data_IF_562383192384
#
_entry.id   IF_562383192384
#
_cell.length_a   1.000
_cell.length_b   1.000
_cell.length_c   1.000
_cell.angle_alpha   90.00
_cell.angle_beta   90.00
_cell.angle_gamma   90.00
#
_symmetry.space_group_name_H-M   'P 1'
#
loop_
_entity.id
_entity.type
_entity.pdbx_description
1 polymer ?
#
# COMPACT_ATOMS: atom_id res chain seq x y z
N UNK A 1 -12.08 -2.65 22.08
CA UNK A 1 -11.88 -1.62 21.07
C UNK A 1 -10.79 -2.55 20.03
N UNK A 2 -11.68 -2.34 18.85
CA UNK A 2 -10.92 -3.40 17.79
C UNK A 2 -9.41 -3.40 17.83
N UNK A 3 -8.35 -4.53 17.71
CA UNK A 3 -7.06 -4.27 17.63
C UNK A 3 -6.94 -5.12 16.22
N UNK A 4 -6.08 -4.41 15.11
CA UNK A 4 -5.95 -4.81 13.79
C UNK A 4 -4.23 -4.72 13.91
N UNK A 5 -3.66 -5.69 13.52
CA UNK A 5 -2.23 -6.06 12.84
C UNK A 5 -2.41 -5.79 11.65
N UNK A 6 -1.79 -4.53 11.38
CA UNK A 6 -1.34 -3.97 10.28
C UNK A 6 0.04 -4.32 9.55
N UNK A 7 0.11 -5.79 8.24
CA UNK A 7 0.94 -5.67 7.87
C UNK A 7 0.96 -5.04 6.60
N UNK A 8 2.51 -4.26 6.45
CA UNK A 8 2.74 -3.51 5.25
C UNK A 8 4.36 -3.91 4.80
N UNK A 9 4.43 -3.70 3.74
CA UNK A 9 5.87 -3.90 2.97
C UNK A 9 6.58 -2.41 2.69
N UNK A 10 5.91 -1.71 3.83
CA UNK A 10 7.55 -0.44 3.98
C UNK A 10 6.55 0.49 5.08
N UNK A 11 7.36 0.62 5.99
CA UNK A 11 6.42 1.77 6.94
C UNK A 11 6.31 2.66 6.78
N UNK A 12 7.80 2.96 5.97
CA UNK A 12 8.04 4.86 6.14
C UNK A 12 7.06 5.09 4.43
N UNK A 13 5.88 4.27 4.29
CA UNK A 13 5.01 4.66 2.52
C UNK A 13 4.12 5.38 3.43
N UNK A 14 3.61 6.47 2.69
CA UNK A 14 3.00 7.99 3.60
C UNK A 14 1.12 7.35 3.45
N UNK A 15 0.96 6.58 2.41
CA UNK A 15 -0.14 5.90 2.49
C UNK A 15 -0.34 4.77 3.55
N UNK A 16 0.74 4.27 3.93
CA UNK A 16 0.81 3.50 5.17
C UNK A 16 0.02 4.28 6.43
N UNK A 17 1.17 5.42 6.66
CA UNK A 17 0.94 6.79 7.64
C UNK A 17 -0.61 6.89 7.78
N UNK A 18 -1.43 7.14 6.15
CA UNK A 18 -2.70 7.79 6.07
C UNK A 18 -3.83 6.50 6.54
N UNK A 19 -3.35 5.45 6.46
CA UNK A 19 -4.08 4.14 6.80
C UNK A 19 -4.28 3.97 8.20
N UNK A 20 -3.19 4.08 8.73
CA UNK A 20 -3.45 4.46 10.41
C UNK A 20 -3.95 5.37 10.80
N UNK A 21 -3.71 6.20 10.24
CA UNK A 21 -4.83 7.67 10.44
C UNK A 21 -6.41 7.45 10.69
N UNK A 22 -6.45 6.63 9.48
CA UNK A 22 -8.09 5.95 9.43
C UNK A 22 -8.14 5.28 10.05
N UNK A 23 -7.63 4.02 10.61
CA UNK A 23 -7.94 2.71 11.45
C UNK A 23 -8.27 3.51 12.69
N UNK A 24 -7.47 4.61 13.56
CA UNK A 24 -7.29 5.06 14.69
C UNK A 24 -8.41 5.99 14.82
N UNK A 25 -8.78 6.56 13.79
CA UNK A 25 -9.94 7.52 13.77
C UNK A 25 -10.93 6.99 13.60
N UNK A 26 -11.05 5.73 13.42
CA UNK A 26 -12.47 5.29 13.61
C UNK A 26 -12.54 3.57 14.88
N UNK A 27 -11.62 4.67 15.57
CA UNK A 27 -11.33 3.81 16.68
C UNK A 27 -10.84 2.30 16.95
N UNK A 28 -9.79 2.60 16.11
CA UNK A 28 -9.44 0.60 16.10
C UNK A 28 -7.60 1.06 16.91
N UNK A 29 -7.52 -0.01 17.55
CA UNK A 29 -6.05 -0.13 18.42
C UNK A 29 -5.29 -0.70 17.03
N UNK A 30 -4.27 0.24 16.81
CA UNK A 30 -3.24 -0.58 15.39
C UNK A 30 -1.73 -1.34 15.98
N UNK A 31 -1.33 -2.26 15.45
CA UNK A 31 -0.04 -2.92 15.78
C UNK A 31 0.31 -3.09 14.67
N UNK A 32 1.78 -2.15 13.69
CA UNK A 32 2.21 -2.10 13.08
C UNK A 32 3.30 -3.19 12.71
N UNK A 33 3.41 -3.88 11.70
CA UNK A 33 4.28 -4.70 11.54
C UNK A 33 4.93 -4.93 10.29
N UNK A 34 6.62 -4.34 9.32
CA UNK A 34 6.39 -4.08 8.07
C UNK A 34 7.82 -3.99 7.83
N UNK A 35 8.30 -4.48 6.42
CA UNK A 35 9.48 -3.47 6.20
C UNK A 35 10.15 -2.53 6.41
N UNK A 36 10.86 -1.78 6.32
CA UNK A 36 11.76 -0.53 5.83
C UNK A 36 12.33 -0.45 4.46
N UNK A 37 12.64 0.63 4.13
CA UNK A 37 13.29 0.96 2.77
C UNK A 37 14.88 1.77 3.37
N UNK A 38 14.65 2.12 4.73
CA UNK A 38 15.58 3.18 5.13
C UNK A 38 16.84 1.86 6.13
N UNK A 39 17.69 2.83 6.05
CA UNK A 39 18.88 2.13 6.62
C UNK A 39 18.95 1.35 8.16
N UNK A 40 18.49 2.61 8.54
CA UNK A 40 18.09 2.07 10.10
C UNK A 40 16.72 1.92 10.63
N UNK A 41 16.42 1.23 11.42
CA UNK A 41 14.99 1.10 11.87
C UNK A 41 14.35 2.18 12.30
N UNK A 42 12.82 2.52 11.80
CA UNK A 42 11.79 3.51 11.96
C UNK A 42 11.44 3.55 13.83
N UNK A 43 11.76 4.42 14.45
CA UNK A 43 11.04 4.44 15.88
C UNK A 43 9.93 4.48 15.94
N UNK A 44 8.82 5.53 15.18
CA UNK A 44 7.89 6.01 15.44
C UNK A 44 7.11 6.45 14.41
N UNK A 45 6.06 5.66 14.00
CA UNK A 45 5.15 6.77 12.89
C UNK A 45 3.74 6.68 13.48
N UNK A 46 3.22 8.04 13.46
CA UNK A 46 1.84 8.19 14.38
C UNK A 46 1.68 7.55 15.87
N UNK A 47 2.92 7.57 16.18
CA UNK A 47 3.13 7.34 18.20
C UNK A 47 2.99 5.50 18.12
N UNK A 48 3.54 5.22 16.84
CA UNK A 48 3.17 3.48 16.55
C UNK A 48 4.97 2.93 16.32
N UNK A 49 5.01 2.34 17.54
CA UNK A 49 6.89 1.66 17.23
C UNK A 49 6.43 0.14 16.34
N UNK A 50 6.89 0.44 15.30
CA UNK A 50 6.48 -0.62 14.19
C UNK A 50 7.93 -1.69 14.80
N UNK A 51 7.22 -2.75 14.73
CA UNK A 51 7.44 -4.49 14.50
C UNK A 51 8.22 -4.79 13.22
N UNK A 52 9.49 -4.10 13.16
CA UNK A 52 10.58 -4.48 12.07
C UNK A 52 10.57 -6.07 11.25
N UNK A 53 10.55 -6.03 10.02
CA UNK A 53 10.59 -7.48 9.51
C UNK A 53 11.84 -7.69 9.28
N UNK A 54 12.54 -6.39 8.37
CA UNK A 54 13.52 -6.26 7.64
C UNK A 54 13.87 -5.44 7.14
N UNK A 55 14.89 -4.81 6.28
CA UNK A 55 15.05 -4.31 5.03
C UNK A 55 14.80 -4.58 3.56
N UNK A 56 14.01 -3.91 2.86
CA UNK A 56 14.02 -4.04 1.09
C UNK A 56 14.20 -2.79 0.54
N UNK A 57 14.69 -3.36 -0.76
CA UNK A 57 15.02 -1.67 -1.56
C UNK A 57 13.81 -2.40 -2.54
N UNK A 58 14.37 -1.11 -3.27
CA UNK A 58 13.25 -0.90 -4.47
C UNK A 58 14.09 -0.89 -5.76
N UNK A 59 13.34 -1.75 -6.59
CA UNK A 59 13.59 -2.19 -7.77
C UNK A 59 14.16 -3.53 -7.76
N UNK A 60 14.74 -4.19 -6.23
CA UNK A 60 15.36 -5.56 -6.11
C UNK A 60 14.02 -6.30 -6.12
N UNK A 61 13.35 -7.16 -7.23
CA UNK A 61 12.49 -7.81 -6.59
C UNK A 61 13.04 -9.40 -5.97
N UNK A 62 14.19 -10.21 -6.26
CA UNK A 62 14.57 -11.32 -5.69
C UNK A 62 15.47 -10.78 -3.94
N UNK A 63 16.17 -9.76 -4.43
CA UNK A 63 16.39 -9.64 -2.65
C UNK A 63 14.85 -9.14 -1.51
N UNK A 64 13.61 -8.95 -2.41
CA UNK A 64 12.25 -8.47 -1.41
C UNK A 64 11.76 -10.05 -1.08
N UNK A 65 11.83 -10.96 -2.38
CA UNK A 65 11.16 -12.33 -1.69
C UNK A 65 12.38 -13.05 -0.89
N UNK A 66 13.77 -13.11 -1.00
CA UNK A 66 14.30 -13.60 0.04
C UNK A 66 14.03 -12.92 1.53
N UNK A 67 13.60 -11.33 1.88
CA UNK A 67 13.34 -10.88 2.91
C UNK A 67 12.08 -11.30 3.21
N UNK A 68 11.33 -12.08 2.82
CA UNK A 68 10.06 -12.20 2.82
C UNK A 68 9.67 -13.28 3.09
N UNK A 69 11.18 -14.40 2.85
CA UNK A 69 10.81 -15.67 3.18
C UNK A 69 11.53 -15.59 4.67
N UNK A 70 12.25 -14.91 5.02
CA UNK A 70 13.10 -15.00 6.00
C UNK A 70 12.24 -14.55 7.02
N UNK A 71 11.44 -13.26 6.92
CA UNK A 71 10.22 -12.79 7.73
C UNK A 71 9.47 -14.13 7.76
N UNK A 72 9.02 -14.69 6.92
CA UNK A 72 8.19 -15.67 7.11
C UNK A 72 8.27 -16.85 8.50
N UNK A 73 9.66 -17.20 8.52
CA UNK A 73 10.85 -18.33 9.51
C UNK A 73 10.43 -17.41 10.78
N UNK A 74 10.96 -16.02 11.04
CA UNK A 74 10.77 -15.07 11.86
C UNK A 74 9.28 -14.75 12.65
N UNK A 75 8.00 -14.36 11.38
CA UNK A 75 7.04 -14.21 12.09
C UNK A 75 6.25 -14.37 13.19
N UNK A 76 6.24 -15.84 13.21
CA UNK A 76 5.98 -16.23 14.68
C UNK A 76 6.49 -16.14 15.71
N UNK A 77 8.19 -16.11 15.77
CA UNK A 77 8.20 -15.48 17.27
C UNK A 77 8.80 -13.87 17.47
N UNK A 78 8.57 -13.06 16.45
CA UNK A 78 8.07 -11.54 16.83
C UNK A 78 6.89 -11.28 16.79
N UNK A 79 5.87 -12.05 16.52
CA UNK A 79 4.58 -11.60 17.05
C UNK A 79 3.94 -12.81 18.46
N UNK A 80 5.26 -13.28 18.99
CA UNK A 80 4.29 -14.15 19.87
C UNK A 80 4.36 -14.32 21.25
N UNK A 81 4.49 -13.10 21.58
CA UNK A 81 4.34 -12.06 22.74
C UNK A 81 3.56 -11.76 22.78
N UNK A 82 2.60 -11.09 21.63
CA UNK A 82 1.48 -9.87 21.50
C UNK A 82 0.22 -10.42 21.75
N UNK A 83 -0.63 -9.98 22.52
CA UNK A 83 -1.75 -10.02 22.31
C UNK A 83 -2.40 -10.52 21.15
N UNK A 84 -3.22 -11.36 21.08
CA UNK A 84 -3.70 -11.95 19.87
C UNK A 84 -4.44 -10.37 19.27
N UNK A 85 -4.30 -10.72 18.11
CA UNK A 85 -5.47 -9.10 17.10
C UNK A 85 -6.64 -9.87 16.87
N UNK A 86 -7.69 -9.19 16.58
CA UNK A 86 -8.98 -9.23 16.74
C UNK A 86 -9.07 -9.79 14.98
N UNK A 87 -8.30 -9.15 13.99
CA UNK A 87 -7.94 -9.30 12.41
C UNK A 87 -6.45 -8.85 12.18
N UNK A 88 -6.08 -9.42 11.01
CA UNK A 88 -5.41 -9.41 10.26
C UNK A 88 -5.22 -8.16 9.04
N UNK A 89 -4.55 -7.28 8.77
CA UNK A 89 -4.73 -6.40 7.62
C UNK A 89 -3.70 -6.42 6.92
N UNK A 90 -3.59 -6.99 5.50
CA UNK A 90 -2.20 -7.51 4.96
C UNK A 90 -2.69 -7.04 3.50
N UNK A 91 -1.42 -5.56 3.30
CA UNK A 91 -1.47 -4.38 2.42
C UNK A 91 -1.37 -4.46 0.89
N UNK A 92 -0.34 -5.89 0.51
CA UNK A 92 -0.09 -6.22 -0.94
C UNK A 92 0.37 -8.05 -0.51
N UNK A 93 0.39 -8.57 -1.80
CA UNK A 93 0.48 -10.05 -1.92
C UNK A 93 1.17 -10.41 -1.32
N UNK A 94 2.84 -9.94 -0.91
CA UNK A 94 3.75 -9.94 0.37
C UNK A 94 3.81 -10.09 1.16
N UNK A 95 2.66 -9.22 1.94
CA UNK A 95 1.99 -9.35 3.36
C UNK A 95 0.87 -10.40 3.33
N UNK A 96 0.20 -10.98 2.41
CA UNK A 96 -0.69 -11.66 2.47
C UNK A 96 0.12 -13.37 2.35
N UNK A 97 0.86 -13.19 1.81
CA UNK A 97 2.08 -14.26 2.33
C UNK A 97 1.94 -14.56 4.24
N UNK A 98 3.00 -13.69 4.20
CA UNK A 98 3.18 -13.24 5.48
C UNK A 98 1.60 -13.30 6.62
N UNK A 99 0.91 -12.72 6.20
CA UNK A 99 -0.52 -13.00 7.10
C UNK A 99 -1.16 -14.23 7.78
N UNK A 100 -0.62 -15.07 6.37
CA UNK A 100 -1.73 -16.33 6.82
C UNK A 100 -0.28 -17.25 7.67
N UNK A 101 0.88 -16.77 7.33
CA UNK A 101 2.22 -17.50 8.38
C UNK A 101 1.99 -16.92 9.98
N UNK A 102 2.04 -15.61 9.98
CA UNK A 102 1.64 -15.23 11.14
C UNK A 102 0.34 -15.43 11.71
N UNK A 103 -1.28 -15.51 11.28
CA UNK A 103 -2.25 -16.84 11.71
C UNK A 103 -2.04 -17.79 12.41
N UNK A 104 -1.10 -18.28 12.04
CA UNK A 104 -0.41 -20.19 12.52
C UNK A 104 0.10 -19.40 13.72
N UNK A 105 0.81 -18.35 14.43
CA UNK A 105 1.18 -18.38 15.78
C UNK A 105 -0.04 -17.42 16.43
N UNK A 106 -1.34 -16.93 16.28
CA UNK A 106 -2.58 -16.83 16.99
C UNK A 106 -3.49 -17.69 16.69
N UNK A 107 -2.99 -19.15 16.82
CA UNK A 107 -3.67 -20.45 16.97
C UNK A 107 -4.88 -20.29 15.44
N UNK A 108 -4.06 -19.79 14.57
CA UNK A 108 -4.82 -20.15 13.00
C UNK A 108 -6.45 -19.23 12.96
N UNK A 109 -6.82 -19.01 13.79
CA UNK A 109 -7.86 -18.51 13.64
C UNK A 109 -8.51 -17.22 13.42
N UNK A 110 -7.33 -16.01 13.24
CA UNK A 110 -7.65 -14.63 13.35
C UNK A 110 -7.71 -14.49 12.00
N UNK A 111 -9.00 -13.59 11.34
CA UNK A 111 -9.39 -13.24 10.05
C UNK A 111 -8.30 -12.56 9.68
N UNK A 112 -8.40 -12.87 8.33
CA UNK A 112 -7.37 -11.87 6.96
C UNK A 112 -8.26 -10.89 6.09
N UNK A 113 -7.62 -9.97 6.38
CA UNK A 113 -8.38 -8.96 5.27
C UNK A 113 -7.25 -8.56 4.62
N UNK A 114 -7.33 -8.98 2.68
CA UNK A 114 -6.40 -8.54 1.56
C UNK A 114 -6.36 -7.05 1.55
N UNK A 115 -5.67 -5.96 1.41
CA UNK A 115 -6.03 -4.80 1.05
C UNK A 115 -5.24 -5.20 0.09
N UNK A 116 -5.71 -4.74 -1.39
CA UNK A 116 -4.66 -4.45 -2.69
C UNK A 116 -4.87 -3.00 -3.49
N UNK A 117 -4.10 -2.62 -3.12
CA UNK A 117 -3.66 -1.65 -3.87
C UNK A 117 -2.85 -1.01 -5.24
N UNK A 118 -2.35 -2.29 -5.21
CA UNK A 118 -1.46 -2.35 -6.15
C UNK A 118 -1.02 -3.47 -7.31
N UNK A 119 -1.42 -3.33 -8.73
CA UNK A 119 -0.79 -5.13 -8.99
C UNK A 119 0.21 -5.24 -9.86
N UNK A 120 1.02 -5.83 -9.44
CA UNK A 120 2.17 -5.78 -9.49
C UNK A 120 1.97 -5.94 -11.37
N UNK A 121 3.10 -5.85 -12.35
CA UNK A 121 3.10 -5.90 -14.04
C UNK A 121 3.23 -7.69 -14.00
N UNK A 122 4.03 -7.89 -13.40
CA UNK A 122 4.47 -9.51 -13.62
C UNK A 122 3.26 -10.35 -13.23
N UNK A 123 2.11 -10.31 -12.27
CA UNK A 123 0.93 -11.17 -12.17
C UNK A 123 -0.12 -10.91 -13.47
N UNK A 124 0.07 -9.53 -14.02
CA UNK A 124 -0.46 -9.35 -15.52
C UNK A 124 0.24 -10.34 -16.64
N UNK A 125 1.16 -10.54 -16.58
CA UNK A 125 1.75 -11.97 -17.77
C UNK A 125 0.83 -12.58 -18.04
N UNK A 126 0.67 -13.35 -19.48
CA UNK A 126 -0.16 -14.09 -20.26
C UNK A 126 0.90 -15.39 -20.23
N UNK A 127 2.28 -15.51 -19.75
CA UNK A 127 2.93 -16.67 -19.84
C UNK A 127 2.95 -17.64 -18.27
N UNK A 128 3.47 -18.66 -18.61
CA UNK A 128 3.67 -19.60 -17.42
C UNK A 128 4.41 -18.67 -15.84
N UNK A 129 5.25 -17.50 -16.16
CA UNK A 129 5.13 -17.16 -14.43
C UNK A 129 4.02 -16.60 -14.30
N UNK A 130 3.48 -15.17 -14.99
CA UNK A 130 2.17 -14.68 -14.53
C UNK A 130 1.09 -15.98 -14.26
N UNK A 131 0.79 -17.04 -14.64
CA UNK A 131 -0.04 -17.64 -14.57
C UNK A 131 0.11 -18.34 -12.91
N UNK A 132 1.64 -18.77 -12.94
CA UNK A 132 1.85 -19.31 -11.65
C UNK A 132 1.88 -18.73 -10.09
N UNK A 133 2.02 -16.83 -10.54
CA UNK A 133 1.99 -15.85 -9.43
C UNK A 133 0.48 -15.34 -9.61
N UNK A 134 0.06 -15.44 -10.55
CA UNK A 134 -1.97 -15.84 -10.46
C UNK A 134 -2.11 -16.84 -9.26
N UNK A 135 -1.52 -17.97 -9.89
CA UNK A 135 -2.15 -18.98 -9.30
C UNK A 135 -1.82 -19.17 -7.36
N UNK A 136 -0.83 -18.02 -7.15
CA UNK A 136 -0.13 -18.14 -6.21
C UNK A 136 -0.92 -17.38 -4.99
N UNK A 137 -0.99 -16.39 -5.48
CA UNK A 137 -2.23 -14.99 -5.42
C UNK A 137 -3.27 -15.87 -4.55
N UNK A 138 -4.51 -16.28 -5.60
CA UNK A 138 -5.09 -17.09 -5.27
C UNK A 138 -5.34 -18.23 -4.44
N UNK A 139 -4.05 -19.28 -4.12
CA UNK A 139 -3.96 -19.86 -3.19
C UNK A 139 -4.15 -19.03 -1.55
N UNK A 140 -3.46 -17.95 -1.70
CA UNK A 140 -3.14 -16.92 -0.52
C UNK A 140 -4.40 -16.65 0.07
N UNK A 141 -4.97 -16.28 -1.37
CA UNK A 141 -5.99 -15.41 -0.61
C UNK A 141 -7.59 -16.34 -0.36
N UNK A 142 -7.63 -17.85 -0.51
CA UNK A 142 -8.99 -18.42 0.00
C UNK A 142 -9.12 -18.31 0.91
N UNK A 143 -8.72 -18.01 2.01
CA UNK A 143 -8.78 -18.15 3.56
C UNK A 143 -8.97 -16.58 3.55
N UNK A 144 -8.69 -15.63 2.72
CA UNK A 144 -9.53 -14.02 3.13
C UNK A 144 -10.52 -13.90 3.12
N UNK A 145 -10.91 -13.33 4.10
CA UNK A 145 -12.71 -12.54 4.55
C UNK A 145 -13.29 -11.45 3.93
N UNK A 146 -11.95 -10.57 3.69
CA UNK A 146 -12.09 -9.80 2.83
C UNK A 146 -11.43 -9.09 2.09
N UNK A 147 -11.82 -8.45 0.98
CA UNK A 147 -10.61 -7.98 -0.10
C UNK A 147 -11.16 -6.24 -0.03
N UNK A 148 -10.71 -5.50 0.44
CA UNK A 148 -10.40 -3.93 0.35
C UNK A 148 -9.28 -3.88 -0.79
N UNK A 149 -10.07 -2.82 -1.61
CA UNK A 149 -9.18 -2.10 -2.64
C UNK A 149 -9.71 -0.43 -2.95
N UNK A 150 -9.27 0.31 -3.31
CA UNK A 150 -9.14 1.41 -3.75
C UNK A 150 -10.18 1.77 -5.38
N UNK A 151 -10.29 0.75 -6.06
CA UNK A 151 -10.96 1.19 -7.44
C UNK A 151 -11.65 0.11 -8.00
N UNK A 152 -13.00 -0.08 -8.25
CA UNK A 152 -13.89 -0.67 -9.39
C UNK A 152 -12.83 -1.38 -10.33
N UNK A 153 -11.87 -0.78 -10.86
CA UNK A 153 -10.82 -1.67 -11.68
C UNK A 153 -10.39 -2.23 -11.50
N UNK A 154 -9.98 -2.43 -9.99
CA UNK A 154 -9.18 -3.81 -9.74
C UNK A 154 -10.08 -4.69 -9.77
N UNK A 155 -11.59 -4.82 -9.73
CA UNK A 155 -12.36 -5.96 -9.38
C UNK A 155 -12.63 -6.08 -11.11
N UNK A 156 -12.58 -5.03 -12.15
CA UNK A 156 -13.49 -5.30 -13.13
C UNK A 156 -12.48 -6.70 -14.08
N UNK A 157 -10.81 -5.92 -13.72
CA UNK A 157 -9.92 -5.92 -14.73
C UNK A 157 -9.07 -7.16 -14.16
N UNK A 158 -9.15 -7.22 -12.95
CA UNK A 158 -8.15 -8.09 -12.10
C UNK A 158 -8.30 -9.47 -11.28
N UNK A 159 -9.41 -8.93 -10.66
CA UNK A 159 -9.46 -10.10 -9.31
C UNK A 159 -10.92 -10.54 -9.88
N UNK A 160 -11.78 -9.98 -10.78
CA UNK A 160 -12.98 -11.04 -11.07
C UNK A 160 -12.90 -12.14 -12.34
N UNK A 161 -11.78 -10.81 -13.21
CA UNK A 161 -11.71 -12.32 -14.78
C UNK A 161 -10.83 -13.10 -14.54
N UNK A 162 -9.84 -12.84 -12.98
CA UNK A 162 -8.69 -14.16 -13.46
C UNK A 162 -9.42 -14.97 -12.05
N UNK A 163 -10.68 -14.81 -11.20
CA UNK A 163 -11.35 -15.57 -10.15
C UNK A 163 -10.39 -15.43 -8.99
N UNK A 164 -9.49 -14.13 -8.56
CA UNK A 164 -8.32 -14.20 -7.95
C UNK A 164 -8.86 -14.29 -6.25
N UNK A 165 -9.73 -13.81 -6.05
CA UNK A 165 -10.65 -13.89 -4.41
C UNK A 165 -11.78 -14.06 -4.26
N UNK A 166 -12.55 -14.85 -3.90
CA UNK A 166 -13.86 -15.50 -3.19
C UNK A 166 -14.32 -14.79 -2.11
N UNK A 167 -13.60 -13.96 -1.55
CA UNK A 167 -14.05 -12.95 -0.34
C UNK A 167 -14.77 -11.60 -1.09
N UNK A 168 -16.06 -11.50 -0.10
CA UNK A 168 -16.91 -9.61 -0.08
C UNK A 168 -15.61 -8.79 -0.64
N UNK A 169 -15.95 -7.93 -1.07
CA UNK A 169 -15.46 -6.78 -1.85
C UNK A 169 -15.51 -6.16 -1.18
N UNK A 170 -14.74 -4.94 -0.73
CA UNK A 170 -15.37 -3.70 0.16
C UNK A 170 -14.24 -2.54 -0.59
N UNK A 171 -15.13 -1.58 -1.15
CA UNK A 171 -14.40 -0.31 -2.14
C UNK A 171 -13.79 0.84 -1.19
N UNK A 172 -12.76 1.01 -0.62
CA UNK A 172 -11.80 1.87 0.17
C UNK A 172 -11.07 2.88 -0.62
N UNK A 173 -12.25 4.21 -1.33
CA UNK A 173 -11.34 5.17 -2.02
C UNK A 173 -10.34 5.84 -1.91
N UNK A 174 -8.84 6.10 -2.50
CA UNK A 174 -7.88 6.28 -2.00
C UNK A 174 -8.13 7.83 -2.12
N UNK A 175 -8.56 8.28 -1.35
CA UNK A 175 -9.19 9.79 -0.82
C UNK A 175 -7.91 10.30 -0.26
N UNK A 176 -7.57 11.90 -0.30
CA UNK A 176 -6.56 12.21 1.13
C UNK A 176 -7.67 12.85 1.95
N UNK A 177 -7.06 12.40 3.66
CA UNK A 177 -7.61 12.00 4.38
C UNK A 177 -6.88 12.49 5.57
N UNK A 178 -7.60 13.71 6.68
CA UNK A 178 -7.06 14.65 7.23
C UNK A 178 -7.85 14.34 8.51
N UNK A 179 -7.57 14.15 9.87
CA UNK A 179 -8.45 14.25 10.74
C UNK A 179 -8.34 15.23 11.83
N UNK A 180 -7.70 16.19 11.20
CA UNK A 180 -8.09 17.58 11.77
C UNK A 180 -9.67 18.38 10.97
N UNK A 181 -10.07 19.30 11.66
CA UNK A 181 -10.85 19.76 10.72
C UNK A 181 -10.57 21.13 9.79
N UNK A 182 -10.27 21.07 8.49
CA UNK A 182 -9.99 21.95 7.46
C UNK A 182 -10.84 22.76 7.69
N UNK A 183 -10.13 24.09 8.77
CA UNK A 183 -11.03 25.49 8.36
C UNK A 183 -10.52 25.67 7.42
N UNK A 184 -11.84 26.38 6.74
CA UNK A 184 -11.53 27.20 5.21
C UNK A 184 -10.28 28.29 5.49
N UNK A 185 -9.89 28.16 4.51
CA UNK A 185 -8.62 28.79 4.72
C UNK A 185 -8.86 29.97 4.74
N UNK A 186 -8.16 31.20 5.08
CA UNK A 186 -8.17 32.20 4.64
C UNK A 186 -8.55 32.80 3.24
N UNK A 187 -10.01 33.47 3.07
CA UNK A 187 -10.34 33.72 1.43
C UNK A 187 -8.85 34.07 0.65
N UNK A 188 -7.98 33.20 -0.04
CA UNK A 188 -6.86 33.50 -1.25
C UNK A 188 -7.39 35.05 -1.73
N UNK A 189 -6.89 35.92 -0.92
CA UNK A 189 -6.89 37.47 -1.98
C UNK A 189 -6.82 37.16 -3.52
N UNK A 190 -7.53 37.51 -3.84
CA UNK A 190 -7.59 37.27 -5.52
C UNK A 190 -6.26 37.89 -6.24
N UNK A 191 -4.94 37.47 -6.43
CA UNK A 191 -4.04 37.92 -6.50
C UNK A 191 -4.06 38.14 -7.82
N UNK A 192 -3.52 39.18 -8.80
CA UNK A 192 -4.20 39.60 -9.78
C UNK A 192 -3.14 38.38 -10.86
N UNK A 193 -3.73 38.11 -11.79
CA UNK A 193 -2.75 37.11 -12.57
C UNK A 193 -1.68 37.10 -13.04
N UNK A 194 -0.79 35.84 -12.27
CA UNK A 194 0.44 36.41 -12.62
C UNK A 194 0.50 35.77 -14.20
N UNK A 195 1.54 36.93 -14.79
CA UNK A 195 2.11 36.97 -16.05
C UNK A 195 2.71 35.42 -16.40
N UNK A 196 3.10 35.27 -17.52
CA UNK A 196 4.22 34.02 -18.07
C UNK A 196 5.28 34.07 -16.92
N UNK A 197 6.08 33.11 -16.98
CA UNK A 197 5.94 31.43 -17.60
C UNK A 197 4.52 31.08 -16.04
N UNK A 198 3.56 30.37 -16.17
CA UNK A 198 3.15 29.28 -15.80
C UNK A 198 3.20 27.91 -15.39
N UNK A 199 3.50 27.69 -13.92
CA UNK A 199 3.92 26.86 -13.59
C UNK A 199 2.85 25.86 -13.32
N UNK A 200 3.44 24.30 -13.83
CA UNK A 200 2.58 23.07 -13.82
C UNK A 200 3.28 22.10 -13.50
N UNK A 201 2.64 21.78 -11.81
CA UNK A 201 3.45 21.32 -11.08
C UNK A 201 3.62 19.23 -11.17
N UNK A 202 4.16 18.87 -11.42
CA UNK A 202 3.86 17.03 -11.45
C UNK A 202 4.14 16.80 -9.95
N UNK A 203 3.20 16.10 -8.85
CA UNK A 203 3.71 15.67 -7.83
C UNK A 203 3.58 14.13 -7.72
N UNK A 204 4.38 13.54 -8.25
CA UNK A 204 4.84 11.90 -8.24
C UNK A 204 5.95 11.60 -8.88
N UNK A 205 6.72 10.38 -8.92
CA UNK A 205 7.25 9.71 -9.22
C UNK A 205 7.01 9.43 -10.88
N UNK A 206 8.07 9.77 -11.57
CA UNK A 206 8.13 9.67 -12.92
C UNK A 206 7.83 8.05 -13.23
N UNK A 207 7.00 7.82 -13.97
CA UNK A 207 7.06 6.32 -13.88
C UNK A 207 6.62 5.91 -15.22
N UNK A 208 6.23 7.17 -15.96
CA UNK A 208 5.71 7.31 -17.31
C UNK A 208 6.32 7.72 -18.28
N UNK A 209 7.16 7.23 -19.02
CA UNK A 209 8.17 7.51 -20.39
C UNK A 209 7.01 8.54 -21.15
N UNK A 210 6.25 7.94 -21.56
CA UNK A 210 4.91 9.08 -22.60
C UNK A 210 4.48 10.18 -22.00
N UNK A 211 3.98 10.21 -20.85
CA UNK A 211 3.27 10.96 -19.72
C UNK A 211 4.74 12.12 -19.76
N UNK A 212 5.79 11.66 -19.60
CA UNK A 212 7.35 12.97 -19.47
C UNK A 212 7.27 13.38 -20.77
N UNK A 213 7.30 12.70 -21.93
CA UNK A 213 7.41 13.14 -23.06
C UNK A 213 6.59 14.21 -23.65
N UNK A 214 5.29 13.91 -23.74
CA UNK A 214 3.99 14.81 -23.66
C UNK A 214 3.78 16.12 -23.46
N UNK A 215 4.61 15.99 -21.82
CA UNK A 215 4.90 17.45 -20.73
C UNK A 215 5.66 17.90 -21.69
N UNK A 216 6.96 17.65 -21.69
CA UNK A 216 8.28 18.24 -22.49
C UNK A 216 7.82 18.44 -23.85
N UNK A 217 7.11 17.99 -24.38
CA UNK A 217 6.47 18.35 -26.29
C UNK A 217 5.49 19.74 -25.68
N UNK A 218 5.03 19.22 -24.88
CA UNK A 218 3.90 20.48 -24.15
C UNK A 218 5.00 22.09 -24.20
N UNK A 219 5.61 21.70 -23.08
CA UNK A 219 6.41 23.16 -22.97
C UNK A 219 7.53 23.90 -23.75
N UNK A 220 8.25 22.43 -24.45
CA UNK A 220 8.68 22.96 -26.05
C UNK A 220 7.60 24.14 -26.75
N UNK A 221 6.76 23.96 -27.23
CA UNK A 221 5.53 24.10 -27.99
C UNK A 221 4.93 25.09 -27.34
N UNK A 222 5.27 25.77 -26.16
CA UNK A 222 4.40 26.91 -25.50
C UNK A 222 5.69 27.92 -25.33
N UNK A 223 6.76 27.65 -25.90
CA UNK A 223 7.73 28.71 -25.94
C UNK A 223 8.36 29.42 -25.23
N UNK A 224 8.13 29.33 -24.02
CA UNK A 224 8.44 29.36 -22.08
C UNK A 224 7.17 30.17 -21.65
N UNK A 225 5.98 30.13 -22.42
CA UNK A 225 4.53 30.52 -21.68
C UNK A 225 4.65 29.28 -20.26
N UNK A 226 5.08 27.82 -20.46
CA UNK A 226 4.51 27.32 -19.52
C UNK A 226 6.05 26.53 -19.02
N UNK A 227 6.30 26.51 -17.84
CA UNK A 227 7.06 25.92 -16.90
C UNK A 227 6.69 24.35 -16.31
N UNK A 228 7.46 23.57 -16.49
CA UNK A 228 6.96 21.93 -15.51
C UNK A 228 7.80 22.05 -14.10
N UNK A 229 7.09 22.07 -13.03
CA UNK A 229 7.87 21.74 -12.03
C UNK A 229 7.75 20.78 -11.18
#
# INVERSE_FOLDING_TARGET
MLHVLYLVHDVSDPAVRRRITMLRAGGAQVTLAGFRRTANPIADIEGLRPIDLGATRDGRFGQRLAAVAKAAVSIGSKLGGMPKPDLIIARNLEMLALARRARSAFGASVPIVYECLDIHRLVLRNDVLGKALRATERFLARDVKLLVTSSPAFIANYFKPFGQVAAPIELVENKYFEAATILPGAPETEESPVGPPWRIGWFGALRCRRSLELLADFSRRMEGRFEIV
#
